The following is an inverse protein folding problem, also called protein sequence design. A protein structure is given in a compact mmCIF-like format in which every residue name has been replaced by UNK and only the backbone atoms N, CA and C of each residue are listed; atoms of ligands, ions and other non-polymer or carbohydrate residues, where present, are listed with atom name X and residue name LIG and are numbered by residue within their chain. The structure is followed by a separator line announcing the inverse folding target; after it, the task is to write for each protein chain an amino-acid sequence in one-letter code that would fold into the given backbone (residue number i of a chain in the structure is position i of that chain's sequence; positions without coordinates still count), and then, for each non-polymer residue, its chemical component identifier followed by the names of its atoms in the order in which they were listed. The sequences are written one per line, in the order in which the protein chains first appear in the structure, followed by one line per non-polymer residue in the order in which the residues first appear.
data_IF_049054887953
#
_entry.id   IF_049054887953
#
_cell.length_a   1.000
_cell.length_b   1.000
_cell.length_c   1.000
_cell.angle_alpha   90.00
_cell.angle_beta   90.00
_cell.angle_gamma   90.00
#
_symmetry.space_group_name_H-M   'P 1'
#
loop_
_entity.id
_entity.type
_entity.pdbx_description
1 polymer ?
#
# COMPACT_ATOMS: atom_id res chain seq x y z
N UNK A 1 -8.68 19.32 1.37
CA UNK A 1 -7.36 19.56 2.11
C UNK A 1 -6.17 18.70 1.91
N UNK A 2 -6.88 17.86 2.83
CA UNK A 2 -6.09 16.64 2.90
C UNK A 2 -5.05 15.78 1.71
N UNK A 3 -6.27 15.32 0.98
CA UNK A 3 -5.99 14.35 -0.20
C UNK A 3 -5.36 15.40 -1.60
N UNK A 4 -5.46 16.59 -1.60
CA UNK A 4 -4.82 17.49 -2.31
C UNK A 4 -3.21 17.79 -2.02
N UNK A 5 -3.06 17.59 -0.96
CA UNK A 5 -1.81 17.95 -0.35
C UNK A 5 -1.19 16.49 -0.23
N UNK A 6 -1.82 15.46 -0.44
CA UNK A 6 -0.76 13.94 -0.43
C UNK A 6 -1.17 13.92 -1.64
N UNK A 7 -1.62 14.27 -2.45
CA UNK A 7 -1.03 14.08 -4.00
C UNK A 7 -0.06 14.78 -4.09
N UNK A 8 -0.08 15.94 -3.96
CA UNK A 8 0.73 17.02 -4.43
C UNK A 8 2.10 16.72 -4.10
N UNK A 9 2.64 16.16 -2.41
CA UNK A 9 3.45 15.75 -1.70
C UNK A 9 4.03 14.75 -2.53
N UNK A 10 2.91 13.56 -3.04
CA UNK A 10 3.60 12.28 -3.79
C UNK A 10 4.23 12.52 -5.29
N UNK A 11 3.87 13.75 -5.48
CA UNK A 11 4.05 14.14 -7.02
C UNK A 11 5.91 15.02 -7.09
N UNK A 12 5.66 15.55 -5.99
CA UNK A 12 7.08 16.03 -5.13
C UNK A 12 8.02 15.37 -5.35
N UNK A 13 7.55 14.25 -4.44
CA UNK A 13 8.82 13.22 -4.40
C UNK A 13 9.09 12.42 -5.51
N UNK A 14 8.49 11.91 -6.56
CA UNK A 14 8.72 11.45 -7.61
C UNK A 14 9.23 12.23 -8.62
N UNK A 15 9.40 13.38 -8.41
CA UNK A 15 10.39 14.09 -9.20
C UNK A 15 11.65 13.99 -9.12
N UNK A 16 11.82 14.12 -7.20
CA UNK A 16 12.65 13.67 -6.78
C UNK A 16 13.56 12.61 -6.27
N UNK A 17 12.69 11.48 -6.75
CA UNK A 17 13.02 10.25 -7.01
C UNK A 17 14.29 9.68 -7.28
N UNK A 18 15.29 10.22 -8.14
CA UNK A 18 16.15 9.94 -8.97
C UNK A 18 17.42 10.40 -7.46
N UNK A 19 17.29 10.80 -6.62
CA UNK A 19 18.23 11.26 -5.95
C UNK A 19 18.31 10.11 -4.88
N UNK A 20 17.31 9.65 -4.74
CA UNK A 20 16.56 8.50 -3.28
C UNK A 20 17.13 7.21 -3.80
N UNK A 21 17.29 6.56 -2.61
CA UNK A 21 17.79 5.21 -2.31
C UNK A 21 16.50 4.18 -3.38
N UNK A 22 17.19 3.00 -3.75
CA UNK A 22 16.55 2.15 -4.51
C UNK A 22 14.90 1.73 -3.22
N UNK A 23 15.36 1.54 -2.39
CA UNK A 23 14.30 1.16 -1.41
C UNK A 23 12.65 2.65 -0.96
N UNK A 24 13.72 3.77 -0.97
CA UNK A 24 13.01 4.94 -0.82
C UNK A 24 11.91 5.37 -2.43
N UNK A 25 12.94 4.76 -3.56
CA UNK A 25 12.04 4.88 -4.87
C UNK A 25 10.90 3.73 -4.70
N UNK A 26 10.99 2.49 -4.16
CA UNK A 26 10.05 1.76 -4.60
C UNK A 26 8.69 2.58 -3.65
N UNK A 27 9.04 2.83 -2.43
CA UNK A 27 7.84 3.39 -1.47
C UNK A 27 7.13 4.61 -1.82
N UNK A 28 8.39 5.73 -3.10
CA UNK A 28 7.63 6.80 -3.98
C UNK A 28 6.54 6.38 -4.95
N UNK A 29 6.90 5.11 -5.60
CA UNK A 29 6.25 4.56 -6.44
C UNK A 29 4.78 3.93 -5.67
N UNK A 30 4.68 3.59 -4.56
CA UNK A 30 3.52 2.79 -3.53
C UNK A 30 2.48 4.13 -3.59
N UNK A 31 3.60 5.21 -2.90
CA UNK A 31 2.42 6.54 -2.35
C UNK A 31 2.14 7.30 -3.86
N UNK A 32 2.68 7.20 -5.06
CA UNK A 32 2.10 8.17 -6.26
C UNK A 32 0.67 6.81 -6.79
N UNK A 33 0.94 5.96 -6.65
CA UNK A 33 -0.21 4.51 -6.85
C UNK A 33 -1.52 5.07 -5.72
N UNK A 34 -1.50 5.26 -4.71
CA UNK A 34 -2.25 5.15 -3.70
C UNK A 34 -3.05 6.29 -3.78
N UNK A 35 -1.93 7.60 -4.76
CA UNK A 35 -2.92 8.90 -4.78
C UNK A 35 -3.27 9.14 -6.30
N UNK A 36 -3.65 8.55 -7.24
CA UNK A 36 -3.84 9.00 -8.65
C UNK A 36 -3.96 9.92 -8.85
N UNK A 37 -4.96 10.75 -8.16
CA UNK A 37 -5.54 12.34 -8.45
C UNK A 37 -5.84 13.40 -7.02
N UNK A 38 -6.22 14.45 -7.97
CA UNK A 38 -6.20 15.13 -5.76
C UNK A 38 -7.65 15.31 -5.58
N UNK A 39 -8.41 14.95 -6.77
CA UNK A 39 -9.76 15.02 -6.03
C UNK A 39 -10.43 13.69 -6.15
N UNK A 40 -11.49 13.68 -4.76
CA UNK A 40 -12.13 12.61 -4.40
C UNK A 40 -12.59 11.45 -4.90
N UNK A 41 -12.72 10.23 -5.04
CA UNK A 41 -13.28 9.33 -5.76
C UNK A 41 -14.94 8.43 -5.15
N UNK A 42 -15.62 7.79 -6.56
CA UNK A 42 -16.34 7.44 -5.65
C UNK A 42 -16.02 5.83 -5.13
N UNK A 43 -15.10 4.89 -5.48
CA UNK A 43 -14.52 3.75 -5.59
C UNK A 43 -12.52 4.40 -5.10
N UNK A 44 -12.65 4.32 -3.74
CA UNK A 44 -11.11 3.95 -2.96
C UNK A 44 -10.58 2.46 -3.16
N UNK A 45 -11.50 1.59 -3.68
CA UNK A 45 -11.00 0.48 -3.46
C UNK A 45 -9.78 0.24 -4.53
N UNK A 46 -9.97 0.69 -5.84
CA UNK A 46 -9.19 0.72 -6.59
C UNK A 46 -7.97 0.97 -6.55
N UNK A 47 -7.68 2.14 -5.28
CA UNK A 47 -6.76 3.28 -5.31
C UNK A 47 -5.91 2.01 -4.08
N UNK A 48 -6.55 1.32 -3.37
CA UNK A 48 -5.95 0.51 -2.00
C UNK A 48 -5.18 -0.43 -2.97
N UNK A 49 -5.84 -1.02 -3.85
CA UNK A 49 -5.51 -2.09 -4.33
C UNK A 49 -4.02 -1.62 -5.42
N UNK A 50 -4.09 -0.37 -6.08
CA UNK A 50 -3.23 -0.29 -6.92
C UNK A 50 -2.11 0.35 -5.75
N UNK A 51 -1.75 0.82 -4.30
CA UNK A 51 -1.04 0.90 -3.63
C UNK A 51 -0.79 -0.50 -2.91
N UNK A 52 -1.25 -1.73 -2.65
CA UNK A 52 -0.94 -3.10 -2.19
C UNK A 52 -0.66 -3.66 -3.17
N UNK A 53 -0.37 -3.80 -4.60
CA UNK A 53 0.14 -4.23 -5.58
C UNK A 53 1.64 -3.76 -5.86
N UNK A 54 2.14 -1.79 -5.70
CA UNK A 54 2.73 -1.45 -5.65
C UNK A 54 4.12 -1.80 -4.43
N UNK A 55 3.26 -1.91 -3.07
CA UNK A 55 3.85 -2.23 -1.88
C UNK A 55 4.32 -3.94 -1.96
N UNK A 56 3.60 -4.55 -2.79
CA UNK A 56 3.95 -6.36 -3.00
C UNK A 56 5.37 -6.20 -3.92
N UNK A 57 5.50 -5.14 -4.96
CA UNK A 57 6.62 -5.13 -5.58
C UNK A 57 7.71 -4.65 -4.52
N UNK A 58 7.76 -3.58 -3.83
CA UNK A 58 8.41 -3.15 -3.10
C UNK A 58 9.17 -4.41 -1.84
N UNK A 59 8.30 -5.28 -1.14
CA UNK A 59 8.35 -5.81 -0.56
C UNK A 59 8.97 -7.11 -1.25
N UNK A 60 9.02 -7.50 -2.17
CA UNK A 60 9.51 -8.93 -3.28
C UNK A 60 11.14 -8.32 -3.45
N UNK A 61 11.47 -7.00 -3.39
CA UNK A 61 12.64 -6.41 -3.58
C UNK A 61 13.38 -6.32 -2.35
N UNK A 62 12.47 -5.77 -1.30
CA UNK A 62 13.56 -5.07 -0.02
C UNK A 62 12.71 -6.54 0.89
N UNK A 63 12.49 -7.67 1.06
CA UNK A 63 12.06 -8.47 1.98
C UNK A 63 12.79 -8.13 3.36
N UNK A 64 13.77 -7.78 3.86
CA UNK A 64 14.77 -7.27 5.10
C UNK A 64 14.67 -5.99 5.67
N UNK A 65 13.77 -5.55 5.20
CA UNK A 65 14.03 -3.97 5.09
C UNK A 65 12.51 -3.92 6.14
N UNK A 66 12.54 -4.14 7.53
CA UNK A 66 11.07 -3.93 8.25
C UNK A 66 10.17 -2.91 8.11
N UNK A 67 10.52 -1.20 7.26
CA UNK A 67 9.69 -0.77 7.21
C UNK A 67 8.72 -0.68 5.62
N UNK A 68 9.45 -1.66 5.05
CA UNK A 68 8.78 -1.79 4.01
C UNK A 68 7.84 -2.92 4.04
N UNK A 69 8.25 -4.24 5.20
CA UNK A 69 7.70 -5.05 5.48
C UNK A 69 6.45 -5.04 6.19
N UNK A 70 6.38 -3.83 7.83
CA UNK A 70 5.17 -3.60 7.78
C UNK A 70 4.43 -2.65 7.25
N UNK A 71 4.88 -2.12 6.27
CA UNK A 71 3.89 -0.92 4.99
C UNK A 71 3.09 -1.91 4.12
N UNK A 72 4.28 -2.71 3.64
CA UNK A 72 3.22 -3.93 3.18
C UNK A 72 2.00 -4.77 3.72
N UNK A 73 2.68 -4.98 4.85
CA UNK A 73 1.13 -5.40 5.84
C UNK A 73 -0.03 -4.57 5.80
N UNK A 74 0.60 -3.21 6.30
CA UNK A 74 -0.69 -2.11 5.51
C UNK A 74 -1.36 -1.68 4.94
N UNK A 75 -0.88 -2.06 3.39
CA UNK A 75 -1.55 -1.75 2.41
C UNK A 75 -2.31 -3.50 2.14
N UNK A 76 -1.92 -4.61 3.09
CA UNK A 76 -2.91 -5.73 2.87
C UNK A 76 -4.08 -5.45 3.38
N UNK A 77 -3.52 -4.87 4.42
CA UNK A 77 -5.41 -4.56 5.25
C UNK A 77 -5.96 -3.85 4.90
N UNK A 78 -5.56 -2.92 3.94
CA UNK A 78 -6.84 -1.46 3.38
C UNK A 78 -6.97 -2.35 2.35
N UNK A 79 -6.71 -3.41 1.83
CA UNK A 79 -7.79 -4.45 0.77
C UNK A 79 -8.92 -4.82 1.09
N UNK A 80 -9.17 -5.37 2.72
CA UNK A 80 -10.06 -6.15 3.38
C UNK A 80 -10.43 -5.28 4.39
N UNK A 81 -11.20 -3.79 4.36
CA UNK A 81 -11.53 -3.19 5.74
C UNK A 81 -12.76 -4.55 6.65
N UNK A 82 -12.31 -4.64 7.62
CA UNK A 82 -12.89 -5.36 8.55
C UNK A 82 -13.65 -6.60 8.32
N UNK A 83 -12.59 -6.83 7.08
CA UNK A 83 -13.11 -8.75 6.65
C UNK A 83 -12.21 -9.71 7.10
N UNK A 84 -11.03 -9.06 7.61
CA UNK A 84 -9.75 -10.24 8.06
C UNK A 84 -10.28 -11.24 8.95
N UNK A 85 -11.40 -10.84 9.97
CA UNK A 85 -11.35 -11.99 10.73
C UNK A 85 -12.85 -12.44 10.78
N UNK A 86 -13.60 -13.29 10.97
CA UNK A 86 -15.20 -13.57 11.10
C UNK A 86 -15.32 -13.16 13.05
N UNK A 87 -16.51 -12.29 13.04
CA UNK A 87 -16.33 -12.04 14.46
C UNK A 87 -16.88 -12.78 15.64
N UNK A 88 -17.34 -13.74 14.70
CA UNK A 88 -18.28 -14.87 15.35
C UNK A 88 -17.23 -15.94 16.20
N UNK A 89 -16.29 -16.52 14.99
CA UNK A 89 -15.17 -17.56 14.88
C UNK A 89 -13.83 -17.35 15.44
N UNK A 90 -13.65 -15.79 15.23
CA UNK A 90 -12.09 -15.38 15.50
C UNK A 90 -10.95 -16.20 14.38
N UNK A 91 -11.91 -16.62 13.07
CA UNK A 91 -10.78 -17.21 12.38
C UNK A 91 -10.47 -16.05 10.89
N UNK A 92 -9.58 -16.37 10.49
CA UNK A 92 -9.18 -15.49 9.00
C UNK A 92 -10.52 -16.03 8.04
N UNK A 93 -10.53 -15.06 6.91
CA UNK A 93 -11.77 -15.14 6.22
C UNK A 93 -11.28 -16.13 5.13
N UNK A 94 -11.61 -17.13 4.21
CA UNK A 94 -11.07 -17.46 3.18
C UNK A 94 -10.58 -16.76 2.40
N UNK A 95 -10.58 -15.63 1.91
CA UNK A 95 -10.17 -14.42 0.80
C UNK A 95 -9.35 -13.65 1.46
N UNK A 96 -9.05 -13.63 2.74
CA UNK A 96 -8.05 -12.59 3.54
C UNK A 96 -6.44 -13.07 3.12
N UNK A 97 -5.99 -12.25 2.48
CA UNK A 97 -4.29 -12.48 1.98
C UNK A 97 -3.49 -12.18 3.02
N UNK A 98 -3.93 -12.02 4.49
CA UNK A 98 -3.46 -12.22 5.36
C UNK A 98 -2.43 -13.88 5.80
N UNK A 99 -2.86 -14.77 5.40
CA UNK A 99 -2.31 -16.20 4.80
C UNK A 99 -0.86 -15.87 4.16
N UNK A 100 0.09 -15.18 4.61
CA UNK A 100 0.96 -15.73 3.76
C UNK A 100 1.63 -17.42 4.19
N UNK A 101 1.32 -18.10 2.92
CA UNK A 101 1.54 -19.67 3.20
C UNK A 101 3.48 -19.08 2.90
N UNK A 102 4.46 -18.96 4.34
CA UNK A 102 5.69 -19.33 4.12
C UNK A 102 5.96 -20.85 4.13
N UNK A 103 6.01 -21.32 2.41
CA UNK A 103 6.58 -22.51 2.20
C UNK A 103 8.15 -22.42 2.17
#
# INVERSE_FOLDING_TARGET
MALEATYSASRQALKLMRNASPAEQALIRAIVAQYPQSTPTDDYSIWNRAYADAMETAYKQFSEDLDIVVLYADALMNLTPWAMWDPYSGKPRPKARTLMHVT
#
